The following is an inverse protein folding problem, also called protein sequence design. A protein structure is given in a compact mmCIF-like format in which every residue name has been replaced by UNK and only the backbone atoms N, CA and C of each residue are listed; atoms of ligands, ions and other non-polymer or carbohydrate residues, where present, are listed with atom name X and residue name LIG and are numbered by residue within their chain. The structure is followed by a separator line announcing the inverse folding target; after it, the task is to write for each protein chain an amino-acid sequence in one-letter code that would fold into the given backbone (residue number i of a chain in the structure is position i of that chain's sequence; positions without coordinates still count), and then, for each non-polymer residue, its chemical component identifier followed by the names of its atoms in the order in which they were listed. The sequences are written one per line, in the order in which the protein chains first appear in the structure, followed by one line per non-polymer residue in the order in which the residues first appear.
data_IF_250962795901
#
_entry.id   IF_250962795901
#
_cell.length_a   1.000
_cell.length_b   1.000
_cell.length_c   1.000
_cell.angle_alpha   90.00
_cell.angle_beta   90.00
_cell.angle_gamma   90.00
#
_symmetry.space_group_name_H-M   'P 1'
#
loop_
_entity.id
_entity.type
_entity.pdbx_description
1 polymer ?
#
# COMPACT_ATOMS: atom_id res chain seq x y z
N UNK A 1 44.59 -7.09 -71.73
CA UNK A 1 44.33 -6.96 -70.76
C UNK A 1 42.97 -6.31 -71.17
N UNK A 2 41.91 -7.33 -70.49
CA UNK A 2 40.08 -6.97 -70.52
C UNK A 2 39.67 -6.04 -69.40
N UNK A 3 38.84 -5.24 -69.40
CA UNK A 3 38.83 -4.54 -68.29
C UNK A 3 37.21 -4.99 -68.65
N UNK A 4 36.33 -5.49 -67.55
CA UNK A 4 35.04 -5.84 -67.28
C UNK A 4 34.58 -5.04 -66.43
N UNK A 5 33.44 -4.52 -67.21
CA UNK A 5 32.66 -3.16 -66.10
C UNK A 5 31.58 -3.85 -65.97
N UNK A 6 30.97 -4.64 -64.61
CA UNK A 6 29.89 -5.56 -63.81
C UNK A 6 29.05 -4.03 -63.29
N UNK A 7 27.49 -3.92 -63.86
CA UNK A 7 26.79 -3.25 -63.12
C UNK A 7 26.16 -3.60 -62.14
N UNK A 8 25.78 -3.27 -61.11
CA UNK A 8 25.18 -4.17 -60.19
C UNK A 8 24.10 -2.52 -60.00
N UNK A 9 22.58 -2.70 -59.76
CA UNK A 9 21.70 -1.59 -59.66
C UNK A 9 21.14 -2.27 -57.94
N UNK A 10 21.07 -1.41 -57.28
CA UNK A 10 20.74 -1.92 -55.85
C UNK A 10 18.83 -1.18 -56.13
N UNK A 11 18.05 -2.09 -55.97
CA UNK A 11 16.33 -2.33 -55.56
C UNK A 11 16.45 -1.72 -54.21
N UNK A 12 15.99 -0.91 -53.50
CA UNK A 12 15.51 -0.69 -52.45
C UNK A 12 14.41 -0.87 -52.40
N UNK A 13 13.74 -2.03 -52.11
CA UNK A 13 12.51 -2.16 -51.22
C UNK A 13 12.03 -1.50 -50.02
N UNK A 14 11.03 -0.46 -50.77
CA UNK A 14 9.69 0.17 -49.33
C UNK A 14 9.57 -0.66 -48.77
N UNK A 15 9.60 -1.08 -47.53
CA UNK A 15 8.87 -1.33 -46.34
C UNK A 15 7.90 -0.59 -45.71
N UNK A 16 6.67 -0.29 -46.51
CA UNK A 16 5.55 0.74 -45.27
C UNK A 16 5.84 0.23 -43.85
N UNK A 17 6.43 0.89 -43.00
CA UNK A 17 6.12 0.83 -41.37
C UNK A 17 4.92 2.22 -41.05
N UNK A 18 4.31 1.44 -40.72
CA UNK A 18 2.60 2.19 -40.17
C UNK A 18 3.06 2.65 -38.94
N UNK A 19 3.59 3.85 -38.74
CA UNK A 19 3.77 4.69 -37.74
C UNK A 19 2.53 4.16 -36.45
N UNK A 20 3.20 3.77 -35.37
CA UNK A 20 1.59 4.05 -34.03
C UNK A 20 1.26 5.21 -34.42
N UNK A 21 -0.41 5.56 -34.27
CA UNK A 21 -0.39 6.66 -34.12
C UNK A 21 -0.11 7.27 -32.92
N UNK A 22 -0.47 8.86 -33.43
CA UNK A 22 -0.15 10.24 -32.53
C UNK A 22 -0.88 9.70 -31.10
N UNK A 23 -0.35 9.56 -30.20
CA UNK A 23 -0.93 9.26 -28.60
C UNK A 23 -1.59 10.77 -28.21
N UNK A 24 -2.67 10.66 -28.43
CA UNK A 24 -3.39 11.84 -27.95
C UNK A 24 -3.39 12.17 -26.55
N UNK A 25 -2.20 13.32 -26.45
CA UNK A 25 -1.98 14.06 -25.36
C UNK A 25 -2.92 14.76 -24.59
N UNK A 26 -4.03 14.41 -24.02
CA UNK A 26 -5.06 14.22 -23.46
C UNK A 26 -4.83 15.30 -22.62
N UNK A 27 -4.08 16.73 -22.67
CA UNK A 27 -3.99 17.42 -21.18
C UNK A 27 -4.86 17.93 -20.82
N UNK A 28 -5.46 16.86 -19.63
CA UNK A 28 -6.74 16.70 -18.73
C UNK A 28 -5.48 17.57 -17.38
N UNK A 29 -5.53 18.56 -17.13
CA UNK A 29 -5.22 19.16 -15.43
C UNK A 29 -5.13 18.10 -14.39
N UNK A 30 -3.69 17.72 -14.14
CA UNK A 30 -3.20 17.71 -12.76
C UNK A 30 -3.61 17.15 -11.67
N UNK A 31 -4.32 15.74 -11.91
CA UNK A 31 -4.43 14.57 -11.18
C UNK A 31 -4.98 13.59 -11.79
N UNK A 32 -3.73 12.08 -12.02
CA UNK A 32 -4.00 11.74 -12.65
C UNK A 32 -5.22 10.42 -11.62
N UNK A 33 -5.75 9.40 -12.46
CA UNK A 33 -6.78 8.05 -11.83
C UNK A 33 -5.54 7.59 -10.95
N UNK A 34 -6.41 7.12 -9.56
CA UNK A 34 -5.57 6.64 -8.12
C UNK A 34 -4.92 5.67 -9.48
N UNK A 35 -4.10 5.01 -8.24
CA UNK A 35 -3.83 3.30 -8.57
C UNK A 35 -4.95 2.74 -8.02
N UNK A 36 -5.28 1.34 -8.76
CA UNK A 36 -6.50 0.38 -8.64
C UNK A 36 -5.90 -0.91 -8.07
N UNK A 37 -6.67 -1.29 -7.60
CA UNK A 37 -6.08 -2.79 -6.97
C UNK A 37 -7.42 -3.98 -7.27
N UNK A 38 -7.26 -4.95 -7.26
CA UNK A 38 -8.93 -6.21 -7.72
C UNK A 38 -9.63 -6.06 -6.74
N UNK A 39 -9.18 -5.12 -5.49
CA UNK A 39 -10.62 -5.01 -4.69
C UNK A 39 -11.36 -3.21 -4.54
N UNK A 40 -10.59 -2.18 -5.24
CA UNK A 40 -10.21 -0.96 -5.74
C UNK A 40 -10.50 -0.98 -6.81
N UNK A 41 -11.03 -1.69 -8.03
CA UNK A 41 -10.88 -1.39 -9.62
C UNK A 41 -10.92 0.20 -10.20
N UNK A 42 -11.70 1.41 -9.26
CA UNK A 42 -11.36 2.92 -9.61
C UNK A 42 -10.00 3.17 -9.15
N UNK A 43 -9.34 2.49 -8.47
CA UNK A 43 -8.72 2.96 -7.09
C UNK A 43 -9.19 4.05 -6.16
N UNK A 44 -10.22 4.19 -5.88
CA UNK A 44 -11.04 4.80 -4.86
C UNK A 44 -11.67 3.60 -3.85
N UNK A 45 -11.91 3.79 -2.31
CA UNK A 45 -12.19 3.01 -1.24
C UNK A 45 -13.28 2.76 -1.88
N UNK A 46 -14.40 3.02 -2.69
CA UNK A 46 -15.71 2.74 -2.71
C UNK A 46 -16.35 3.60 -1.32
N UNK A 47 -17.71 2.97 -1.31
CA UNK A 47 -18.78 2.89 0.00
C UNK A 47 -18.43 2.32 1.08
N UNK A 48 -17.81 1.43 1.70
CA UNK A 48 -17.66 0.27 2.89
C UNK A 48 -15.86 0.05 2.74
N UNK A 49 -15.66 1.07 3.65
CA UNK A 49 -14.23 0.57 3.75
C UNK A 49 -13.73 1.22 5.50
N UNK A 50 -12.71 0.41 5.91
CA UNK A 50 -12.51 1.09 7.48
C UNK A 50 -11.42 1.66 7.32
N UNK A 51 -11.11 2.99 8.13
CA UNK A 51 -9.42 3.51 7.94
C UNK A 51 -8.98 3.45 9.10
N UNK A 52 -7.44 3.87 9.34
CA UNK A 52 -6.95 3.17 10.77
C UNK A 52 -7.23 3.46 11.32
N UNK A 53 -7.87 3.46 12.73
CA UNK A 53 -7.93 4.16 13.95
C UNK A 53 -6.97 4.91 15.01
N UNK A 54 -5.63 4.09 14.55
CA UNK A 54 -4.54 4.84 15.32
C UNK A 54 -3.37 3.94 14.78
N UNK A 55 -2.50 5.44 14.74
CA UNK A 55 -0.53 5.06 14.40
C UNK A 55 0.35 4.85 15.43
N UNK A 56 0.83 4.00 15.81
CA UNK A 56 1.87 4.28 17.01
C UNK A 56 3.41 3.53 16.36
N UNK A 57 3.83 4.51 16.49
CA UNK A 57 5.57 4.36 16.23
C UNK A 57 6.39 3.38 17.45
N UNK A 58 7.26 2.60 17.01
CA UNK A 58 8.13 1.39 17.89
C UNK A 58 9.39 1.43 17.15
N UNK A 59 10.61 1.78 18.33
CA UNK A 59 11.97 2.01 17.73
C UNK A 59 12.05 0.89 18.38
N UNK A 60 12.98 0.16 17.63
CA UNK A 60 14.22 -1.20 18.05
C UNK A 60 15.77 -0.45 19.02
N UNK A 61 15.83 0.97 18.43
CA UNK A 61 17.15 1.25 19.72
C UNK A 61 16.41 2.38 20.82
N UNK A 62 14.80 2.06 20.82
CA UNK A 62 14.64 2.55 21.93
C UNK A 62 13.44 1.19 22.43
N UNK A 63 13.83 0.42 22.92
CA UNK A 63 12.53 -0.64 22.81
C UNK A 63 11.96 -0.68 23.77
N UNK A 64 12.34 -0.01 24.75
CA UNK A 64 11.30 0.21 25.75
C UNK A 64 10.27 1.44 26.43
N UNK A 65 10.55 2.91 25.00
CA UNK A 65 10.04 4.00 25.46
C UNK A 65 8.54 3.82 24.45
N UNK A 66 8.06 4.09 24.91
CA UNK A 66 6.10 4.31 24.69
C UNK A 66 6.24 5.08 23.86
N UNK A 67 5.64 5.33 22.51
CA UNK A 67 5.42 6.67 21.81
C UNK A 67 3.95 7.02 21.95
N UNK A 68 3.51 8.40 21.64
CA UNK A 68 1.88 9.22 21.11
C UNK A 68 1.46 7.83 20.36
N UNK A 69 0.77 8.24 19.86
CA UNK A 69 -0.49 8.62 18.83
C UNK A 69 0.23 9.63 17.93
N UNK A 70 0.24 9.16 16.17
CA UNK A 70 0.67 9.88 15.11
C UNK A 70 -0.63 9.71 14.40
N UNK A 71 -0.18 11.05 13.46
CA UNK A 71 -1.19 11.16 11.94
C UNK A 71 -0.08 10.63 11.03
N UNK A 72 1.31 10.57 11.05
CA UNK A 72 2.10 10.20 9.81
C UNK A 72 2.73 8.72 10.52
N UNK A 73 2.77 7.95 9.91
CA UNK A 73 3.37 6.80 10.11
C UNK A 73 4.76 6.61 9.58
N UNK A 74 5.64 6.29 10.73
CA UNK A 74 7.13 6.57 10.14
C UNK A 74 7.84 4.80 10.03
N UNK A 75 8.77 4.57 9.38
CA UNK A 75 9.32 3.50 8.78
C UNK A 75 10.75 4.22 8.59
N UNK A 76 11.72 3.59 9.30
CA UNK A 76 13.12 3.40 9.02
C UNK A 76 14.15 2.35 9.18
N UNK A 77 14.83 2.63 8.34
CA UNK A 77 16.18 0.84 7.98
C UNK A 77 16.50 0.23 9.32
N UNK A 78 15.57 -0.86 9.61
CA UNK A 78 16.34 -1.77 10.61
C UNK A 78 15.47 -1.04 11.99
N UNK A 79 15.03 0.13 12.62
CA UNK A 79 14.95 0.72 13.23
C UNK A 79 13.25 1.07 13.86
N UNK A 80 12.40 1.88 13.17
CA UNK A 80 11.06 2.46 13.17
C UNK A 80 10.05 1.32 12.32
N UNK A 81 9.62 1.20 12.92
CA UNK A 81 8.53 0.56 12.55
C UNK A 81 6.98 1.36 13.09
N UNK A 82 6.02 1.42 12.45
CA UNK A 82 4.64 1.47 12.85
C UNK A 82 3.66 0.74 13.06
N UNK A 83 2.76 0.83 13.82
CA UNK A 83 1.11 -0.35 14.30
C UNK A 83 0.30 0.34 14.27
N UNK A 84 -0.54 -0.26 13.04
CA UNK A 84 -1.39 0.27 12.70
C UNK A 84 -2.74 -0.13 13.44
N UNK A 85 -3.85 0.59 13.99
CA UNK A 85 -4.94 -0.31 14.41
C UNK A 85 -5.85 0.00 12.87
N UNK A 86 -7.15 -1.06 13.28
CA UNK A 86 -8.28 -0.54 12.36
C UNK A 86 -9.34 -1.49 12.90
N UNK A 87 -10.45 -0.86 13.55
CA UNK A 87 -11.51 -0.89 13.98
C UNK A 87 -12.47 -1.66 13.33
N UNK A 88 -12.98 -2.60 13.16
CA UNK A 88 -13.89 -3.05 12.30
C UNK A 88 -15.16 -3.06 12.58
N UNK A 89 -15.97 -2.21 12.24
CA UNK A 89 -17.32 -2.64 13.02
C UNK A 89 -18.23 -4.22 12.42
N UNK A 90 -18.54 -5.02 13.64
CA UNK A 90 -18.71 -6.26 13.60
C UNK A 90 -20.15 -6.25 12.68
N UNK A 91 -21.32 -5.36 12.65
CA UNK A 91 -22.44 -5.34 11.98
C UNK A 91 -21.96 -5.46 10.34
N UNK A 92 -20.68 -4.29 9.94
CA UNK A 92 -20.53 -4.27 8.61
C UNK A 92 -19.84 -5.34 7.88
N UNK A 93 -18.88 -5.89 8.73
CA UNK A 93 -18.19 -7.25 8.47
C UNK A 93 -18.68 -8.48 8.46
N UNK A 94 -20.09 -9.08 9.06
CA UNK A 94 -20.82 -9.89 8.35
C UNK A 94 -20.93 -10.17 7.10
N UNK A 95 -20.51 -11.47 6.38
CA UNK A 95 -20.46 -11.73 5.22
C UNK A 95 -19.74 -10.71 3.88
N UNK A 96 -19.20 -10.46 4.41
CA UNK A 96 -17.67 -10.02 3.76
C UNK A 96 -16.42 -10.74 3.79
N UNK A 97 -15.85 -10.06 2.79
CA UNK A 97 -14.18 -10.00 2.61
C UNK A 97 -13.49 -8.91 3.11
N UNK A 98 -12.50 -9.05 3.64
CA UNK A 98 -11.81 -8.07 4.56
C UNK A 98 -10.53 -7.93 3.70
N UNK A 99 -10.17 -6.98 2.91
CA UNK A 99 -9.03 -6.94 2.12
C UNK A 99 -8.62 -5.56 2.90
N UNK A 100 -7.66 -5.83 3.26
CA UNK A 100 -6.04 -5.15 3.94
C UNK A 100 -5.75 -4.93 2.85
N UNK A 101 -5.42 -3.31 2.33
CA UNK A 101 -5.16 -2.89 1.46
C UNK A 101 -3.83 -1.86 1.65
N UNK A 102 -2.90 -1.54 1.10
CA UNK A 102 -2.01 -0.48 1.30
C UNK A 102 -1.77 0.34 0.48
N UNK A 103 -2.83 1.57 -0.38
CA UNK A 103 -2.76 2.58 -0.66
C UNK A 103 -1.63 3.48 -1.02
N UNK A 104 -0.79 2.97 -1.81
CA UNK A 104 0.54 4.01 -2.48
C UNK A 104 0.71 5.18 -3.39
N UNK A 105 0.18 5.87 -3.93
CA UNK A 105 0.08 7.07 -4.56
C UNK A 105 1.29 7.57 -5.12
N UNK A 106 1.36 7.88 -6.62
CA UNK A 106 2.49 8.55 -6.79
C UNK A 106 2.41 10.03 -6.01
N UNK A 107 3.94 10.35 -6.17
CA UNK A 107 4.14 12.09 -5.51
C UNK A 107 3.54 13.72 -6.10
N UNK A 108 3.01 13.33 -7.71
CA UNK A 108 1.72 13.56 -8.43
C UNK A 108 0.69 13.85 -7.78
N UNK A 109 0.32 12.59 -7.28
CA UNK A 109 -1.01 12.29 -6.49
C UNK A 109 -1.17 12.56 -5.06
N UNK A 110 -0.32 12.72 -4.63
CA UNK A 110 -0.40 12.69 -3.21
C UNK A 110 0.97 13.65 -2.37
N UNK A 111 0.50 15.00 -3.67
CA UNK A 111 2.04 15.67 -3.59
C UNK A 111 2.34 16.25 -1.43
N UNK A 112 3.51 16.17 -0.79
CA UNK A 112 3.46 16.74 0.44
C UNK A 112 2.88 15.29 1.58
N UNK A 113 2.20 14.57 0.81
CA UNK A 113 1.93 13.33 2.18
C UNK A 113 2.56 12.13 2.08
N UNK A 114 4.13 12.26 2.06
CA UNK A 114 5.13 11.33 2.10
C UNK A 114 6.56 11.60 1.41
N UNK A 115 6.97 11.04 2.18
CA UNK A 115 8.63 10.70 1.86
C UNK A 115 8.59 9.63 1.53
N UNK A 116 9.76 8.79 0.76
CA UNK A 116 10.16 7.58 0.13
C UNK A 116 11.32 7.36 -0.56
N UNK A 117 12.69 7.04 0.58
CA UNK A 117 14.20 6.48 0.11
C UNK A 117 14.37 5.35 0.32
N UNK A 118 14.25 4.37 -0.30
CA UNK A 118 15.36 3.02 -0.62
C UNK A 118 14.12 2.39 -1.38
N UNK A 119 14.90 1.42 -1.70
CA UNK A 119 14.37 0.02 -2.73
C UNK A 119 12.85 -0.18 -2.57
N UNK A 120 12.22 0.11 -1.28
CA UNK A 120 10.65 -0.46 -0.76
C UNK A 120 10.65 -1.74 -0.39
N UNK A 121 11.53 -2.27 0.26
CA UNK A 121 11.12 -3.63 0.91
C UNK A 121 10.83 -3.36 2.29
N UNK A 122 9.55 -3.99 2.55
CA UNK A 122 8.92 -3.82 3.80
C UNK A 122 8.43 -5.17 4.30
N UNK A 123 8.35 -5.44 5.25
CA UNK A 123 7.81 -6.70 6.57
C UNK A 123 6.48 -5.70 7.07
N UNK A 124 5.06 -6.89 6.86
CA UNK A 124 4.12 -6.38 7.54
C UNK A 124 3.98 -7.32 8.09
N UNK A 125 3.83 -7.28 9.36
CA UNK A 125 3.38 -8.61 10.86
C UNK A 125 2.02 -7.99 11.43
N UNK A 126 1.02 -9.19 10.79
CA UNK A 126 -0.14 -9.18 12.12
C UNK A 126 -0.21 -9.77 13.07
N UNK A 127 -0.73 -8.81 13.73
CA UNK A 127 -1.61 -9.02 15.30
C UNK A 127 -2.33 -9.91 15.71
N UNK A 128 -2.65 -10.61 16.22
CA UNK A 128 -4.21 -11.04 17.26
C UNK A 128 -5.64 -10.24 16.71
N UNK A 129 -6.60 -11.05 16.46
CA UNK A 129 -7.88 -10.36 16.73
C UNK A 129 -8.41 -9.95 17.90
N UNK A 130 -7.95 -8.44 18.08
CA UNK A 130 -8.75 -8.15 19.43
C UNK A 130 -7.32 -7.53 20.23
N UNK A 131 -6.17 -7.96 19.16
CA UNK A 131 -5.15 -6.88 19.91
C UNK A 131 -4.58 -5.87 19.13
N UNK A 132 -4.39 -5.00 19.59
CA UNK A 132 -3.96 -3.24 19.08
C UNK A 132 -3.14 -2.68 19.64
N UNK A 133 -2.15 -1.65 19.36
CA UNK A 133 -1.61 -0.92 20.12
C UNK A 133 -1.91 -0.15 20.64
N UNK A 134 -1.58 0.81 21.93
CA UNK A 134 -2.22 1.68 22.95
C UNK A 134 -1.06 2.89 22.79
N UNK A 135 -1.61 4.10 22.63
CA UNK A 135 -0.34 4.71 22.60
C UNK A 135 -0.13 5.43 23.83
N UNK A 136 1.26 5.25 23.83
CA UNK A 136 1.73 6.12 25.04
C UNK A 136 2.26 4.49 26.45
N UNK A 137 1.42 3.37 25.33
CA UNK A 137 2.01 2.06 26.54
C UNK A 137 3.24 1.18 25.61
N UNK A 138 2.02 1.03 23.71
CA UNK A 138 3.40 -0.41 23.22
C UNK A 138 4.50 0.69 23.03
N UNK A 139 5.31 -0.67 23.29
CA UNK A 139 6.51 -0.34 23.30
C UNK A 139 7.31 -1.56 22.03
N UNK A 140 8.73 -1.39 21.55
CA UNK A 140 8.83 -2.51 20.54
C UNK A 140 8.94 -3.49 21.34
N UNK A 141 9.40 -3.59 23.19
CA UNK A 141 10.07 -5.05 23.46
C UNK A 141 8.02 -5.27 24.24
N UNK A 142 7.33 -4.67 23.84
CA UNK A 142 5.94 -5.05 24.48
C UNK A 142 4.40 -4.69 23.18
N UNK A 143 4.97 -5.11 22.32
CA UNK A 143 4.26 -5.67 20.86
C UNK A 143 2.73 -6.05 21.42
N UNK A 144 1.50 -6.02 20.62
CA UNK A 144 0.44 -6.92 20.41
C UNK A 144 0.67 -8.37 20.28
N UNK A 145 0.12 -9.08 20.92
CA UNK A 145 0.18 -10.70 20.60
C UNK A 145 0.21 -10.94 18.92
N UNK A 146 0.84 -11.48 18.94
CA UNK A 146 1.18 -12.21 17.04
C UNK A 146 0.04 -12.98 16.82
N UNK A 147 -0.45 -12.66 15.83
CA UNK A 147 -1.52 -12.95 14.89
C UNK A 147 -1.16 -14.42 14.21
N UNK A 148 -2.43 -15.38 14.55
CA UNK A 148 -2.22 -16.80 13.42
C UNK A 148 -1.90 -16.88 11.85
N UNK A 149 -1.99 -15.73 11.38
CA UNK A 149 -1.28 -15.76 9.99
C UNK A 149 -0.58 -14.97 9.73
N UNK A 150 0.57 -15.35 9.18
CA UNK A 150 1.84 -13.95 8.66
C UNK A 150 1.16 -13.42 7.15
N UNK A 151 1.07 -12.26 7.52
CA UNK A 151 0.83 -11.50 6.23
C UNK A 151 1.80 -12.26 5.01
N UNK A 152 1.33 -12.08 3.50
CA UNK A 152 2.36 -12.03 2.30
C UNK A 152 2.09 -10.73 1.60
N UNK A 153 2.49 -9.17 2.34
CA UNK A 153 2.90 -8.32 1.62
C UNK A 153 3.81 -8.89 0.35
N UNK A 154 3.34 -7.78 -0.90
CA UNK A 154 4.25 -8.04 -2.15
C UNK A 154 5.74 -7.51 -1.55
N UNK A 155 6.65 -8.29 -1.77
CA UNK A 155 8.19 -8.30 -1.60
C UNK A 155 9.20 -7.09 -1.37
N UNK A 156 8.37 -6.47 -2.26
CA UNK A 156 8.31 -4.50 -2.71
C UNK A 156 7.39 -3.57 -2.54
N UNK A 157 6.95 -2.94 -1.95
CA UNK A 157 6.10 -1.61 -2.30
C UNK A 157 6.61 -0.19 -2.59
N UNK A 158 6.20 0.07 -3.73
CA UNK A 158 6.83 1.31 -4.27
C UNK A 158 5.44 2.35 -4.47
N UNK A 159 5.71 3.92 -4.73
CA UNK A 159 4.82 4.90 -4.97
C UNK A 159 4.18 4.34 -6.64
N UNK A 160 3.16 5.51 -6.64
CA UNK A 160 2.53 4.69 -7.65
C UNK A 160 1.34 3.40 -8.04
N UNK A 161 1.28 2.64 -6.60
CA UNK A 161 0.47 1.68 -6.47
C UNK A 161 -0.38 1.54 -5.64
N UNK A 162 -1.31 0.28 -5.67
CA UNK A 162 -1.87 -0.36 -4.80
C UNK A 162 -2.11 -1.28 -4.38
N UNK A 163 -1.91 -1.63 -3.24
CA UNK A 163 -1.24 -3.66 -2.74
C UNK A 163 -2.36 -3.79 -2.07
N UNK A 164 -2.91 -5.24 -2.10
CA UNK A 164 -3.37 -6.14 -1.25
C UNK A 164 -2.53 -7.08 -0.28
N UNK A 165 -2.40 -6.43 1.03
CA UNK A 165 -1.50 -7.10 1.95
C UNK A 165 -1.86 -8.42 2.31
N UNK A 166 -3.25 -8.29 2.40
CA UNK A 166 -4.06 -9.53 3.11
C UNK A 166 -5.49 -9.33 2.16
N UNK A 167 -6.74 -10.61 1.77
CA UNK A 167 -7.59 -10.50 1.78
C UNK A 167 -8.07 -12.15 1.57
N UNK A 168 -9.14 -11.94 2.98
CA UNK A 168 -9.49 -13.16 3.79
C UNK A 168 -11.10 -12.83 4.19
N UNK A 169 -12.06 -13.84 4.12
CA UNK A 169 -13.38 -13.61 5.35
C UNK A 169 -12.92 -13.08 6.42
N UNK A 170 -13.44 -11.49 6.71
CA UNK A 170 -13.41 -10.92 8.25
C UNK A 170 -13.75 -12.27 9.33
N UNK A 171 -14.15 -13.25 8.87
CA UNK A 171 -14.87 -14.26 9.95
C UNK A 171 -14.62 -13.56 11.61
N UNK A 172 -15.54 -12.32 11.79
CA UNK A 172 -15.76 -11.89 12.93
C UNK A 172 -17.09 -12.83 13.84
N UNK A 173 -17.29 -13.29 14.10
CA UNK A 173 -18.65 -13.88 14.96
C UNK A 173 -19.68 -12.66 15.75
N UNK A 174 -20.49 -12.82 14.61
CA UNK A 174 -22.21 -11.70 14.58
C UNK A 174 -22.27 -12.13 16.67
N UNK A 175 -21.94 -11.98 17.49
CA UNK A 175 -22.56 -12.13 19.08
C UNK A 175 -21.36 -11.04 19.71
N UNK A 176 -19.79 -10.96 18.80
CA UNK A 176 -19.17 -9.68 19.19
C UNK A 176 -19.94 -8.63 18.94
N UNK A 177 -20.34 -7.43 20.12
CA UNK A 177 -20.73 -6.20 20.42
C UNK A 177 -20.01 -5.06 19.40
N UNK A 178 -20.54 -4.06 18.70
CA UNK A 178 -19.59 -3.52 18.49
C UNK A 178 -18.56 -3.18 16.97
N UNK A 179 -16.96 -3.42 17.33
CA UNK A 179 -16.09 -3.32 16.66
C UNK A 179 -15.18 -4.23 17.11
N UNK A 180 -14.70 -4.85 16.31
CA UNK A 180 -12.90 -5.69 16.79
C UNK A 180 -11.87 -4.90 16.16
N UNK A 181 -10.99 -4.57 17.41
CA UNK A 181 -9.73 -4.23 16.10
C UNK A 181 -8.71 -5.13 15.82
N UNK A 182 -8.07 -5.26 14.83
CA UNK A 182 -7.29 -5.88 13.92
C UNK A 182 -5.62 -4.56 13.73
N UNK A 183 -4.91 -5.57 13.67
CA UNK A 183 -3.87 -4.16 13.58
C UNK A 183 -2.47 -5.15 12.93
N UNK A 184 -1.72 -4.16 12.59
CA UNK A 184 -0.41 -4.46 12.03
C UNK A 184 1.10 -3.98 11.99
N UNK A 185 1.99 -4.40 11.94
CA UNK A 185 2.95 -3.44 11.93
C UNK A 185 3.87 -3.38 10.62
N UNK A 186 4.37 -2.50 10.11
CA UNK A 186 4.97 -2.04 9.06
C UNK A 186 6.58 -1.74 9.51
N UNK A 187 7.70 -2.49 9.14
CA UNK A 187 8.78 -2.26 9.55
C UNK A 187 9.45 -2.58 8.15
N UNK A 188 10.75 -1.87 7.73
CA UNK A 188 11.66 -2.06 6.73
C UNK A 188 13.07 -2.06 7.17
N UNK A 189 14.41 -3.41 6.71
CA UNK A 189 15.10 -2.92 6.48
C UNK A 189 16.23 -2.33 5.93
N UNK A 190 15.37 -1.86 4.59
CA UNK A 190 16.47 -0.99 3.99
C UNK A 190 15.67 0.15 3.29
N UNK A 191 14.96 1.15 3.85
CA UNK A 191 13.77 1.80 3.30
C UNK A 191 13.27 2.86 4.29
N UNK A 192 14.02 4.15 3.91
CA UNK A 192 13.00 5.30 4.88
C UNK A 192 11.46 5.51 4.40
N UNK A 193 10.77 5.49 5.37
CA UNK A 193 9.30 5.77 4.75
C UNK A 193 8.71 6.77 5.96
N UNK A 194 8.31 7.73 5.59
CA UNK A 194 7.16 8.55 6.34
C UNK A 194 6.04 8.89 5.26
N UNK A 195 4.26 8.45 5.85
CA UNK A 195 3.24 8.81 5.22
C UNK A 195 2.07 9.55 6.00
N UNK A 196 1.48 10.35 5.52
CA UNK A 196 0.34 10.88 6.28
C UNK A 196 -0.83 9.63 5.97
N UNK A 197 -1.57 9.20 6.61
CA UNK A 197 -2.60 8.80 6.39
C UNK A 197 -4.00 9.31 5.75
N UNK A 198 -4.43 9.21 4.74
CA UNK A 198 -5.10 10.08 4.36
C UNK A 198 -6.33 9.03 3.29
N UNK A 199 -7.45 9.90 3.13
CA UNK A 199 -8.31 9.38 1.80
C UNK A 199 -8.88 10.56 1.06
N UNK A 200 -7.69 11.60 1.46
CA UNK A 200 -8.50 13.17 0.36
C UNK A 200 -7.37 13.08 -0.77
N UNK A 201 -8.27 12.71 -1.49
CA UNK A 201 -7.51 12.92 -3.31
C UNK A 201 -7.55 11.18 -3.60
N UNK A 202 -6.32 11.08 -4.03
CA UNK A 202 -5.64 9.20 -3.75
C UNK A 202 -5.45 8.98 -2.49
N UNK A 203 -6.03 7.62 -2.36
CA UNK A 203 -6.21 7.15 -0.92
C UNK A 203 -4.45 6.79 -0.50
N UNK A 204 -4.07 7.02 0.31
CA UNK A 204 -2.26 6.77 0.90
C UNK A 204 -2.25 6.26 2.26
N UNK A 205 -2.07 5.03 2.89
CA UNK A 205 -1.84 4.31 3.72
C UNK A 205 -2.83 2.89 4.05
N UNK A 206 -3.01 2.57 5.17
CA UNK A 206 -3.84 1.13 4.94
C UNK A 206 -5.18 1.07 5.56
N UNK A 207 -5.84 0.52 4.67
CA UNK A 207 -7.37 0.39 4.97
C UNK A 207 -8.00 -0.93 4.69
N UNK A 208 -9.21 -1.15 5.67
CA UNK A 208 -9.99 -2.33 5.01
C UNK A 208 -10.97 -2.26 4.33
N UNK A 209 -10.54 -2.87 2.97
CA UNK A 209 -11.89 -2.53 1.90
C UNK A 209 -12.91 -3.48 1.74
N UNK A 210 -13.97 -3.37 2.37
CA UNK A 210 -15.33 -4.54 2.09
C UNK A 210 -15.60 -4.99 1.03
N UNK A 211 -15.61 -5.91 0.72
CA UNK A 211 -16.51 -6.91 -0.57
C UNK A 211 -17.56 -7.73 0.05
N UNK A 212 -17.70 -8.02 -1.50
CA UNK A 212 -18.68 -9.07 -0.67
C UNK A 212 -18.14 -10.69 -0.95
N UNK A 213 -18.21 -11.47 -0.22
CA UNK A 213 -17.80 -12.93 -0.29
C UNK A 213 -18.58 -13.94 -1.28
#
# INVERSE_FOLDING_TARGET
MKTATITSTLAFALSAVAAPGSSSYNSKSGRGTCPANAAQPDGTLGKSYVNTSLLVPIAKSLPNVPFPATKWAQVTPNDVCTIFNLDLPVAQTQGKVCNLVFDFPSYEQAPGKFLFLGPGSFKFTGYAIGAGAVAGQTTYNKQPAPGPSPPNPPPTMTPGHSYIINSAPCGIPSTVPGSVTVSGSLCSPDTFFSFYQSNDGCPLGFFVVLTNA
#
